data_IF_492156362564
#
_entry.id   IF_492156362564
#
_cell.length_a   1.000
_cell.length_b   1.000
_cell.length_c   1.000
_cell.angle_alpha   90.00
_cell.angle_beta   90.00
_cell.angle_gamma   90.00
#
_symmetry.space_group_name_H-M   'P 1'
#
loop_
_entity.id
_entity.type
_entity.pdbx_description
1 polymer ?
#
# COMPACT_ATOMS: atom_id res chain seq x y z
N UNK A 1 32.88 -15.17 12.01
CA UNK A 1 32.60 -14.01 11.30
C UNK A 1 30.95 -14.34 11.25
N UNK A 2 30.10 -14.43 12.12
CA UNK A 2 28.59 -14.45 11.98
C UNK A 2 27.88 -13.11 10.93
N UNK A 3 27.52 -13.58 9.96
CA UNK A 3 26.84 -12.96 9.05
C UNK A 3 25.47 -12.81 9.69
N UNK A 4 25.55 -11.64 10.80
CA UNK A 4 24.34 -11.09 11.53
C UNK A 4 22.96 -10.79 9.69
N UNK A 5 22.24 -11.90 9.47
CA UNK A 5 21.05 -11.80 8.73
C UNK A 5 19.59 -11.20 9.58
N UNK A 6 19.81 -9.85 9.98
CA UNK A 6 18.36 -9.75 10.42
C UNK A 6 17.63 -9.16 8.61
N UNK A 7 16.83 -10.45 8.49
CA UNK A 7 15.81 -10.02 7.47
C UNK A 7 14.98 -8.90 7.70
N UNK A 8 14.69 -8.01 7.16
CA UNK A 8 13.87 -7.30 7.04
C UNK A 8 12.55 -8.14 7.04
N UNK A 9 12.02 -7.97 8.02
CA UNK A 9 10.38 -9.22 7.79
C UNK A 9 9.28 -8.47 6.59
N UNK A 10 8.62 -8.80 5.58
CA UNK A 10 8.06 -8.54 4.45
C UNK A 10 6.42 -9.55 4.87
N UNK A 11 5.73 -9.14 5.12
CA UNK A 11 4.55 -9.58 4.55
C UNK A 11 3.91 -9.12 3.54
N UNK A 12 3.25 -10.13 2.56
CA UNK A 12 2.77 -9.93 1.30
C UNK A 12 1.20 -10.09 1.78
N UNK A 13 0.43 -9.14 1.48
CA UNK A 13 -1.30 -9.36 1.61
C UNK A 13 -1.80 -9.61 -0.22
N UNK A 14 -2.03 -11.35 -0.38
CA UNK A 14 -1.71 -10.80 -2.17
C UNK A 14 -4.25 -11.26 -1.72
N UNK A 15 -4.71 -11.04 -3.36
CA UNK A 15 -6.43 -11.29 -3.46
C UNK A 15 -7.06 -10.65 -4.29
N UNK A 16 -7.62 -11.10 -4.73
CA UNK A 16 -9.00 -10.07 -5.51
C UNK A 16 -9.78 -9.09 -5.11
N UNK A 17 -9.73 -8.27 -6.08
CA UNK A 17 -10.79 -6.54 -5.93
C UNK A 17 -11.47 -6.96 -5.13
N UNK A 18 -11.56 -6.44 -4.03
CA UNK A 18 -12.84 -6.15 -3.26
C UNK A 18 -13.57 -7.11 -2.27
N UNK A 19 -12.08 -8.05 -1.69
CA UNK A 19 -11.94 -8.91 -1.27
C UNK A 19 -11.67 -8.35 0.44
N UNK A 20 -11.72 -7.00 1.17
CA UNK A 20 -11.64 -6.05 1.81
C UNK A 20 -9.76 -6.42 2.20
N UNK A 21 -9.00 -6.20 1.44
CA UNK A 21 -7.65 -6.31 1.78
C UNK A 21 -6.92 -5.24 2.41
N UNK A 22 -7.58 -4.08 1.81
CA UNK A 22 -7.50 -2.60 2.64
C UNK A 22 -7.42 -2.62 3.73
N UNK A 23 -9.05 -2.59 4.10
CA UNK A 23 -9.15 -2.62 6.01
C UNK A 23 -8.71 -3.64 7.11
N UNK A 24 -7.90 -5.09 5.99
CA UNK A 24 -6.74 -6.06 7.11
C UNK A 24 -5.76 -5.26 6.84
N UNK A 25 -4.60 -4.58 5.77
CA UNK A 25 -3.69 -4.27 5.51
C UNK A 25 -3.88 -2.67 6.60
N UNK A 26 -4.98 -2.41 6.69
CA UNK A 26 -5.18 -0.98 8.04
C UNK A 26 -4.50 -2.02 9.26
N UNK A 27 -5.37 -2.64 9.44
CA UNK A 27 -5.33 -3.30 11.10
C UNK A 27 -3.96 -3.87 11.27
N UNK A 28 -3.46 -4.61 10.65
CA UNK A 28 -2.17 -5.31 10.57
C UNK A 28 -1.20 -4.43 11.01
N UNK A 29 -1.37 -3.10 10.13
CA UNK A 29 0.02 -2.04 9.69
C UNK A 29 -0.56 -1.39 11.45
N UNK A 30 -1.29 -0.81 12.06
CA UNK A 30 -1.73 -0.45 13.19
C UNK A 30 -1.22 -1.05 14.21
N UNK A 31 -1.39 -2.38 14.44
CA UNK A 31 -1.37 -3.82 15.50
C UNK A 31 0.22 -3.85 15.43
N UNK A 32 1.08 -3.91 14.57
CA UNK A 32 2.37 -4.07 13.89
C UNK A 32 3.55 -2.82 14.30
N UNK A 33 2.35 -1.58 14.18
CA UNK A 33 3.46 -1.06 13.74
C UNK A 33 4.05 -0.07 12.56
N UNK A 34 3.77 -1.36 11.20
CA UNK A 34 3.93 -1.06 10.36
C UNK A 34 3.99 -0.63 8.98
N UNK A 35 4.23 0.10 8.03
CA UNK A 35 4.03 0.82 6.79
C UNK A 35 3.43 -0.22 5.70
N UNK A 36 2.19 0.73 4.93
CA UNK A 36 2.05 -0.13 4.04
C UNK A 36 2.59 0.38 2.46
N UNK A 37 2.97 -0.69 1.60
CA UNK A 37 3.13 -0.15 0.47
C UNK A 37 2.15 -0.67 -0.55
N UNK A 38 1.53 0.07 -1.38
CA UNK A 38 0.41 -0.27 -1.99
C UNK A 38 1.10 -1.02 -3.79
N UNK A 39 0.89 -2.18 -3.60
CA UNK A 39 1.08 -2.89 -4.73
C UNK A 39 -0.21 -3.42 -6.12
N UNK A 40 -0.43 -1.85 -6.21
CA UNK A 40 -1.47 -1.68 -7.61
C UNK A 40 -1.11 -0.82 -8.24
N UNK A 41 -1.37 -1.83 -9.94
CA UNK A 41 -0.80 -0.62 -11.14
C UNK A 41 -2.01 0.73 -11.24
N UNK A 42 -2.85 1.04 -10.64
CA UNK A 42 -3.18 2.05 -10.94
C UNK A 42 -3.24 3.04 -9.79
N UNK A 43 -3.47 2.70 -8.56
CA UNK A 43 -3.54 3.37 -7.34
C UNK A 43 -2.26 4.09 -7.43
N UNK A 44 -1.39 4.34 -8.15
CA UNK A 44 -0.26 4.89 -8.09
C UNK A 44 -0.51 6.36 -8.66
N UNK A 45 -1.72 6.45 -9.62
CA UNK A 45 -1.93 8.11 -9.95
C UNK A 45 -2.80 8.67 -9.71
N UNK A 46 -2.04 10.01 -9.59
CA UNK A 46 -3.20 10.83 -9.06
C UNK A 46 -4.14 11.15 -9.93
N UNK A 47 -5.14 11.86 -8.37
CA UNK A 47 -6.68 12.56 -9.28
C UNK A 47 -7.36 11.20 -9.41
N UNK A 48 -7.20 9.82 -10.23
CA UNK A 48 -7.60 8.85 -10.31
C UNK A 48 -8.11 8.08 -8.89
N UNK A 49 -8.80 8.61 -7.86
CA UNK A 49 -9.57 7.98 -7.24
C UNK A 49 -10.29 6.55 -6.72
N UNK A 50 -11.35 6.95 -6.97
CA UNK A 50 -12.85 6.29 -7.03
C UNK A 50 -12.88 5.10 -7.83
N UNK A 51 -11.93 5.21 -9.61
CA UNK A 51 -11.78 4.55 -10.05
C UNK A 51 -10.83 3.37 -10.01
N UNK A 52 -10.09 3.82 -8.92
CA UNK A 52 -9.13 2.84 -9.09
C UNK A 52 -9.39 2.06 -7.09
N UNK A 53 -10.25 2.74 -6.46
CA UNK A 53 -10.35 2.11 -5.02
C UNK A 53 -9.25 2.22 -4.11
N UNK A 54 -8.56 3.48 -4.09
CA UNK A 54 -7.87 3.93 -3.39
C UNK A 54 -8.36 4.64 -1.79
N UNK A 55 -7.18 3.88 -0.93
CA UNK A 55 -7.70 4.06 0.53
C UNK A 55 -7.98 5.49 0.51
N UNK A 56 -9.19 5.85 1.44
CA UNK A 56 -9.58 7.48 1.78
C UNK A 56 -8.48 8.09 2.37
N UNK A 57 -8.15 9.04 2.49
CA UNK A 57 -7.44 10.19 3.41
C UNK A 57 -7.70 10.02 4.63
N UNK A 58 -8.48 9.66 4.76
CA UNK A 58 -8.21 9.15 6.50
C UNK A 58 -8.01 7.87 6.99
N UNK A 59 -7.85 7.11 6.06
CA UNK A 59 -7.71 5.35 6.05
C UNK A 59 -6.02 5.46 5.81
N UNK A 60 -5.27 6.23 5.10
CA UNK A 60 -3.82 7.19 5.20
C UNK A 60 -3.61 7.64 6.05
N UNK A 61 -4.21 8.30 6.49
CA UNK A 61 -3.50 9.03 7.94
C UNK A 61 -3.93 8.26 9.18
N UNK A 62 -4.00 6.38 9.05
CA UNK A 62 -3.92 6.05 10.32
C UNK A 62 -2.67 4.99 10.23
N UNK A 63 -1.72 4.82 9.00
CA UNK A 63 -0.09 4.74 8.83
C UNK A 63 0.08 4.96 7.78
N UNK A 64 1.43 5.54 7.91
CA UNK A 64 2.07 5.62 6.19
C UNK A 64 1.58 4.53 5.45
N UNK A 65 1.78 5.67 3.73
CA UNK A 65 1.37 4.51 2.72
C UNK A 65 2.13 4.75 1.88
N UNK A 66 2.86 4.33 1.00
CA UNK A 66 3.79 4.39 -0.20
C UNK A 66 3.11 3.72 -1.34
N UNK A 67 3.90 4.47 -2.50
CA UNK A 67 3.19 4.14 -3.95
C UNK A 67 1.61 4.37 -4.30
N UNK A 68 1.70 5.34 -3.66
CA UNK A 68 0.00 6.24 -4.03
C UNK A 68 0.23 7.63 -4.22
N UNK A 69 -0.80 7.97 -5.44
CA UNK A 69 -0.26 9.42 -5.93
C UNK A 69 0.82 10.08 -6.39
N UNK A 70 1.83 9.14 -7.27
CA UNK A 70 3.41 9.22 -6.73
C UNK A 70 3.72 9.73 -8.77
N UNK A 71 2.36 9.16 -9.65
CA UNK A 71 2.45 9.73 -11.04
C UNK A 71 1.53 10.54 -11.44
N UNK A 72 1.51 10.86 -12.01
CA UNK A 72 0.35 11.92 -13.12
C UNK A 72 -0.23 10.74 -14.12
N UNK A 73 -1.72 10.70 -14.50
CA UNK A 73 -2.13 9.89 -15.29
C UNK A 73 -1.59 10.00 -16.82
N UNK A 74 -1.11 11.31 -17.18
CA UNK A 74 -0.34 11.25 -18.42
C UNK A 74 1.01 10.54 -18.60
N UNK A 75 1.57 10.05 -17.33
CA UNK A 75 2.79 9.54 -17.24
C UNK A 75 2.78 8.36 -17.44
N UNK A 76 3.75 7.23 -17.84
CA UNK A 76 3.95 6.18 -18.10
C UNK A 76 5.01 5.76 -17.00
N UNK A 77 4.29 4.62 -16.13
CA UNK A 77 5.37 3.81 -14.68
C UNK A 77 5.13 2.67 -15.29
N UNK A 78 6.47 1.91 -15.18
CA UNK A 78 6.55 0.36 -15.35
C UNK A 78 7.69 -0.28 -14.47
#
# INVERSE_FOLDING_TARGET
>A
MEINKDHNKLLVLLGPTAVGKTELSLRIAERFSCEIIGVDSMQIYKYMDIGTAKPTPQERGRVPHHLIDIVYPDDNYT
#
